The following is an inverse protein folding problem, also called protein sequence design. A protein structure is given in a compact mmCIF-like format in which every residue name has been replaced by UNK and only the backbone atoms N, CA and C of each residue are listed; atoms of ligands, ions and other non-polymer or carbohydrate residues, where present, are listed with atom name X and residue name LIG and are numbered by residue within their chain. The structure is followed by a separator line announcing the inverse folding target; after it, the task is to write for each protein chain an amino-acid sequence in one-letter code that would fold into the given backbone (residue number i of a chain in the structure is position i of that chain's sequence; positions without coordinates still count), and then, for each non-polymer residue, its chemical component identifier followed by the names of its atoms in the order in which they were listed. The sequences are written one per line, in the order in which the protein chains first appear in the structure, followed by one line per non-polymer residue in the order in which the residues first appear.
data_IF_693413030092
#
_entry.id   IF_693413030092
#
_cell.length_a   1.000
_cell.length_b   1.000
_cell.length_c   1.000
_cell.angle_alpha   90.00
_cell.angle_beta   90.00
_cell.angle_gamma   90.00
#
_symmetry.space_group_name_H-M   'P 1'
#
loop_
_entity.id
_entity.type
_entity.pdbx_description
1 polymer ?
#
# COMPACT_ATOMS: atom_id res chain seq x y z
N UNK A 1 -30.67 -19.69 65.89
CA UNK A 1 -31.85 -19.12 65.45
C UNK A 1 -31.78 -18.85 64.13
N UNK A 2 -32.55 -20.31 63.05
CA UNK A 2 -33.30 -20.31 62.69
C UNK A 2 -33.80 -19.45 61.47
N UNK A 3 -34.00 -20.22 60.14
CA UNK A 3 -34.07 -21.36 59.81
C UNK A 3 -33.96 -20.96 58.15
N UNK A 4 -33.48 -22.09 57.37
CA UNK A 4 -33.80 -22.21 55.71
C UNK A 4 -35.50 -22.82 55.97
N UNK A 5 -36.37 -23.11 54.58
CA UNK A 5 -36.00 -24.33 54.03
C UNK A 5 -36.48 -23.57 52.45
N UNK A 6 -35.54 -23.85 51.76
CA UNK A 6 -35.80 -25.18 50.74
C UNK A 6 -37.61 -25.52 49.95
N UNK A 7 -36.95 -25.29 48.35
CA UNK A 7 -37.47 -26.07 48.15
C UNK A 7 -37.67 -25.80 45.98
N UNK A 8 -37.01 -26.05 45.08
CA UNK A 8 -36.84 -27.93 44.67
C UNK A 8 -38.17 -27.62 43.61
N UNK A 9 -37.87 -28.41 42.30
CA UNK A 9 -38.76 -29.19 41.62
C UNK A 9 -39.20 -28.17 39.71
N UNK A 10 -38.86 -28.58 39.35
CA UNK A 10 -38.57 -29.75 38.10
C UNK A 10 -38.08 -29.00 36.73
N UNK A 11 -36.92 -29.95 36.39
CA UNK A 11 -37.05 -30.79 35.74
C UNK A 11 -38.66 -31.39 34.70
N UNK A 12 -37.65 -31.42 33.12
CA UNK A 12 -38.12 -32.22 32.15
C UNK A 12 -39.04 -31.18 31.07
N UNK A 13 -38.56 -31.57 29.78
CA UNK A 13 -38.93 -32.24 28.83
C UNK A 13 -37.45 -31.68 27.79
N UNK A 14 -36.58 -32.23 27.04
CA UNK A 14 -36.37 -33.43 26.53
C UNK A 14 -37.72 -33.12 25.01
N UNK A 15 -36.42 -33.52 23.94
CA UNK A 15 -36.59 -33.84 22.26
C UNK A 15 -37.47 -33.31 21.73
N UNK A 16 -37.06 -33.23 20.44
CA UNK A 16 -36.47 -34.18 18.98
C UNK A 16 -36.17 -32.77 18.58
N UNK A 17 -35.20 -33.15 17.61
CA UNK A 17 -34.17 -34.39 16.65
C UNK A 17 -35.61 -34.30 15.47
N UNK A 18 -34.44 -34.27 14.37
CA UNK A 18 -34.75 -34.72 12.72
C UNK A 18 -34.92 -33.58 12.01
N UNK A 19 -34.13 -33.88 11.40
CA UNK A 19 -34.38 -34.06 9.15
C UNK A 19 -33.16 -32.63 8.86
N UNK A 20 -32.46 -32.98 8.82
CA UNK A 20 -31.52 -33.69 7.51
C UNK A 20 -32.24 -33.49 6.27
N UNK A 21 -31.61 -33.04 5.25
CA UNK A 21 -32.36 -33.49 3.80
C UNK A 21 -32.66 -32.01 2.65
N UNK A 22 -31.68 -32.11 2.08
CA UNK A 22 -31.22 -31.68 0.55
C UNK A 22 -30.38 -31.22 0.23
N UNK A 23 -29.16 -32.08 -0.54
CA UNK A 23 -28.39 -31.51 -1.16
C UNK A 23 -29.12 -31.72 -2.72
N UNK A 24 -29.30 -30.78 -3.52
CA UNK A 24 -28.87 -31.24 -4.69
C UNK A 24 -28.93 -29.57 -5.43
N UNK A 25 -28.17 -28.90 -6.01
CA UNK A 25 -28.40 -28.61 -7.35
C UNK A 25 -26.75 -28.33 -8.17
N UNK A 26 -25.86 -29.03 -8.95
CA UNK A 26 -25.00 -28.91 -9.57
C UNK A 26 -25.75 -28.72 -10.88
N UNK A 27 -25.81 -27.99 -11.53
CA UNK A 27 -26.01 -28.06 -13.25
C UNK A 27 -26.42 -26.66 -13.75
N UNK A 28 -25.23 -26.21 -14.16
CA UNK A 28 -24.99 -25.42 -15.34
C UNK A 28 -23.91 -24.72 -15.79
N UNK A 29 -22.99 -26.28 -16.76
CA UNK A 29 -21.68 -26.19 -17.54
C UNK A 29 -22.14 -26.30 -18.54
N UNK A 30 -22.81 -25.76 -19.49
CA UNK A 30 -22.69 -25.78 -21.10
C UNK A 30 -23.30 -24.57 -21.46
N UNK A 31 -22.00 -23.32 -21.92
CA UNK A 31 -21.86 -22.48 -23.13
C UNK A 31 -20.20 -22.84 -23.24
N UNK A 32 -20.05 -23.80 -23.88
CA UNK A 32 -18.66 -23.19 -24.82
C UNK A 32 -18.56 -23.63 -26.02
N UNK A 33 -19.63 -23.19 -27.59
CA UNK A 33 -19.70 -23.30 -28.81
C UNK A 33 -19.94 -21.94 -29.13
N UNK A 34 -18.91 -21.13 -29.54
CA UNK A 34 -19.09 -20.42 -31.04
C UNK A 34 -17.73 -20.04 -31.25
N UNK A 35 -16.94 -20.92 -31.79
CA UNK A 35 -15.51 -20.13 -32.38
C UNK A 35 -15.33 -21.14 -33.51
N UNK A 36 -16.22 -20.44 -34.43
CA UNK A 36 -15.61 -21.04 -36.12
C UNK A 36 -16.32 -19.60 -36.78
N UNK A 37 -15.12 -19.06 -37.42
CA UNK A 37 -15.89 -17.83 -38.46
C UNK A 37 -15.06 -16.88 -38.61
N UNK A 38 -13.69 -17.31 -39.01
CA UNK A 38 -12.28 -15.95 -39.22
C UNK A 38 -11.65 -17.02 -40.49
N UNK A 39 -12.23 -16.89 -41.56
CA UNK A 39 -11.34 -17.28 -42.84
C UNK A 39 -11.83 -16.08 -43.54
N UNK A 40 -10.57 -15.23 -44.47
CA UNK A 40 -10.22 -14.64 -45.42
C UNK A 40 -9.50 -12.41 -44.72
N UNK A 41 -8.39 -12.70 -44.49
CA UNK A 41 -7.93 -11.14 -44.62
C UNK A 41 -6.61 -11.87 -45.52
N UNK A 42 -6.56 -11.67 -46.47
CA UNK A 42 -5.48 -11.95 -47.46
C UNK A 42 -4.71 -10.26 -47.40
N UNK A 43 -3.36 -10.41 -47.34
CA UNK A 43 -2.28 -9.12 -47.67
C UNK A 43 -2.03 -7.78 -47.18
N UNK A 44 -1.39 -7.14 -46.48
CA UNK A 44 -1.26 -6.31 -45.98
C UNK A 44 0.44 -6.41 -45.16
N UNK A 45 1.30 -6.23 -46.31
CA UNK A 45 2.62 -6.23 -45.73
C UNK A 45 2.82 -5.08 -45.09
N UNK A 46 2.52 -4.53 -44.06
CA UNK A 46 3.33 -3.48 -43.35
C UNK A 46 4.12 -4.18 -42.24
N UNK A 47 5.58 -3.60 -42.49
CA UNK A 47 6.92 -3.92 -41.86
C UNK A 47 6.87 -3.90 -40.16
N UNK A 48 6.90 -5.22 -39.29
CA UNK A 48 7.30 -4.83 -38.58
C UNK A 48 8.61 -4.35 -38.44
N UNK A 49 8.66 -2.97 -37.54
CA UNK A 49 9.77 -2.94 -37.06
C UNK A 49 9.61 -3.01 -35.77
N UNK A 50 9.54 -4.39 -35.31
CA UNK A 50 9.82 -4.69 -33.78
C UNK A 50 11.02 -4.03 -33.63
N UNK A 51 10.41 -3.20 -32.62
CA UNK A 51 12.23 -2.67 -31.26
C UNK A 51 12.35 -3.89 -30.79
N UNK A 52 13.61 -3.93 -31.06
CA UNK A 52 14.30 -5.05 -30.61
C UNK A 52 14.48 -4.75 -29.11
N UNK A 53 13.14 -5.67 -28.60
CA UNK A 53 13.54 -5.50 -27.29
C UNK A 53 15.05 -5.61 -26.54
N UNK A 54 15.10 -4.59 -25.41
CA UNK A 54 16.59 -5.11 -25.48
C UNK A 54 16.26 -6.26 -24.41
N UNK A 55 17.55 -6.96 -24.11
CA UNK A 55 17.89 -8.10 -23.62
C UNK A 55 17.07 -8.08 -21.84
N UNK A 56 16.27 -8.30 -21.29
CA UNK A 56 16.32 -8.35 -19.63
C UNK A 56 17.54 -8.35 -18.99
N UNK A 57 17.96 -7.00 -18.69
CA UNK A 57 18.98 -6.90 -17.71
C UNK A 57 18.74 -6.55 -16.01
N UNK A 58 19.29 -6.99 -15.38
CA UNK A 58 19.41 -7.32 -13.96
C UNK A 58 19.74 -6.01 -13.46
N UNK A 59 19.09 -5.23 -12.63
CA UNK A 59 19.62 -3.99 -11.90
C UNK A 59 20.11 -4.60 -10.91
N UNK A 60 21.11 -3.65 -10.26
CA UNK A 60 21.74 -3.73 -9.12
C UNK A 60 22.74 -2.41 -8.29
N UNK A 61 21.49 -2.06 -7.30
CA UNK A 61 21.95 -1.17 -6.70
C UNK A 61 22.75 -1.08 -5.22
N UNK A 62 23.77 -0.98 -5.36
CA UNK A 62 24.83 -1.40 -4.05
C UNK A 62 24.54 -0.15 -3.11
N UNK A 63 25.25 -0.53 -1.49
CA UNK A 63 24.87 0.20 -0.49
C UNK A 63 25.16 1.49 -0.74
N UNK A 64 26.03 2.07 -1.69
CA UNK A 64 26.51 3.53 -1.50
C UNK A 64 25.52 4.50 -3.12
N UNK A 65 25.28 3.51 -3.83
CA UNK A 65 24.37 3.71 -5.19
C UNK A 65 22.58 4.34 -4.79
N UNK A 66 22.95 4.82 -6.27
CA UNK A 66 21.04 4.94 -6.21
C UNK A 66 21.18 6.94 -5.95
N UNK A 67 20.02 7.76 -6.62
CA UNK A 67 19.33 8.82 -6.21
C UNK A 67 19.12 9.06 -5.03
N UNK A 68 19.60 10.33 -4.60
CA UNK A 68 19.10 10.85 -2.78
C UNK A 68 18.33 11.88 -3.30
N UNK A 69 17.05 12.11 -2.58
CA UNK A 69 16.68 12.87 -2.72
C UNK A 69 16.25 13.79 -1.09
N UNK A 70 15.96 15.06 -0.84
CA UNK A 70 15.92 15.15 0.50
C UNK A 70 14.98 16.32 0.63
N UNK A 71 14.24 15.54 1.64
CA UNK A 71 12.91 16.21 2.04
C UNK A 71 12.20 16.57 3.46
N UNK A 72 13.45 18.12 2.96
CA UNK A 72 13.37 18.20 4.27
C UNK A 72 14.60 17.71 5.83
N UNK A 73 13.96 16.82 6.55
CA UNK A 73 15.12 16.25 7.17
C UNK A 73 15.19 14.79 7.41
N UNK A 74 13.89 14.27 6.23
CA UNK A 74 14.02 12.81 5.68
C UNK A 74 15.20 12.83 4.33
N UNK A 75 15.90 11.91 4.78
CA UNK A 75 16.51 11.69 3.79
C UNK A 75 16.39 10.25 2.62
N UNK A 76 16.36 10.52 1.61
CA UNK A 76 15.26 9.21 0.63
C UNK A 76 16.61 8.81 -0.19
N UNK A 77 16.87 7.59 -0.95
CA UNK A 77 17.37 6.74 -1.66
C UNK A 77 16.51 6.30 -2.29
N UNK A 78 16.30 6.22 -3.59
CA UNK A 78 15.82 5.89 -4.73
C UNK A 78 16.53 4.52 -5.20
N UNK A 79 15.92 2.87 -4.74
CA UNK A 79 16.78 1.90 -5.30
C UNK A 79 15.97 1.42 -6.79
N UNK A 80 15.12 1.87 -7.30
CA UNK A 80 14.32 1.51 -8.25
C UNK A 80 12.91 2.69 -8.79
N UNK A 81 13.23 3.24 -9.99
CA UNK A 81 12.35 4.12 -10.21
C UNK A 81 11.17 3.62 -11.09
N UNK A 82 11.17 2.47 -11.82
CA UNK A 82 10.45 1.76 -12.41
C UNK A 82 10.73 1.52 -13.90
N UNK A 83 12.02 2.32 -13.87
CA UNK A 83 13.03 1.98 -15.43
C UNK A 83 13.25 0.54 -15.32
N UNK A 84 13.37 -0.13 -14.87
CA UNK A 84 13.94 -1.33 -15.01
C UNK A 84 12.79 -2.36 -14.84
N UNK A 85 11.67 -2.00 -13.96
CA UNK A 85 10.53 -2.84 -14.26
C UNK A 85 9.34 -2.39 -15.18
N UNK A 86 9.52 -2.08 -15.52
CA UNK A 86 8.15 -1.42 -17.23
C UNK A 86 7.46 -0.26 -16.29
N UNK A 87 7.75 0.34 -15.50
CA UNK A 87 6.58 1.00 -14.44
C UNK A 87 6.07 0.48 -13.61
N UNK A 88 6.26 -0.52 -13.45
CA UNK A 88 5.64 -1.56 -12.53
C UNK A 88 6.00 -1.57 -10.78
N UNK A 89 6.69 -1.08 -10.19
CA UNK A 89 7.54 -1.03 -9.28
C UNK A 89 8.37 0.56 -9.06
N UNK A 90 8.33 1.08 -8.11
CA UNK A 90 9.07 2.04 -7.25
C UNK A 90 9.68 1.68 -6.18
N UNK A 91 10.72 1.97 -5.83
CA UNK A 91 11.45 1.56 -4.64
C UNK A 91 12.27 2.33 -3.58
N UNK A 92 12.05 3.06 -2.52
CA UNK A 92 13.17 3.95 -1.77
C UNK A 92 13.34 3.62 -0.46
N UNK A 93 14.52 3.78 0.05
CA UNK A 93 14.57 3.95 1.54
C UNK A 93 14.95 5.12 2.22
N UNK A 94 14.16 5.45 3.49
CA UNK A 94 14.05 6.70 3.64
C UNK A 94 14.73 6.47 5.13
N UNK A 95 15.46 7.37 5.65
CA UNK A 95 15.97 7.64 6.65
C UNK A 95 15.22 8.61 7.72
N UNK A 96 14.77 8.70 8.58
CA UNK A 96 13.85 9.67 9.47
C UNK A 96 14.52 9.69 10.82
N UNK A 97 15.19 11.12 10.93
CA UNK A 97 16.20 12.14 11.70
C UNK A 97 14.59 11.76 13.25
N UNK A 98 15.33 12.11 14.31
CA UNK A 98 14.75 12.31 15.47
C UNK A 98 13.81 13.00 15.34
N UNK A 99 12.47 12.92 16.47
CA UNK A 99 11.55 13.67 15.98
C UNK A 99 11.20 14.65 14.92
N UNK A 100 11.69 14.03 13.87
CA UNK A 100 11.22 13.88 12.19
C UNK A 100 9.52 13.78 12.28
N UNK A 101 8.85 15.20 11.71
CA UNK A 101 7.02 15.17 11.07
C UNK A 101 7.26 14.24 10.26
N UNK A 102 5.97 13.60 9.41
CA UNK A 102 5.96 13.16 8.21
C UNK A 102 4.95 14.30 7.56
N UNK A 103 4.71 13.57 6.54
CA UNK A 103 3.42 15.31 6.01
C UNK A 103 2.63 14.67 6.27
N UNK A 104 1.53 15.61 6.16
CA UNK A 104 0.31 15.93 6.28
C UNK A 104 -0.59 14.67 5.62
N UNK A 105 -1.59 13.70 6.38
CA UNK A 105 -2.27 12.79 6.35
C UNK A 105 -2.56 12.88 4.67
N UNK A 106 -2.68 12.35 3.76
CA UNK A 106 -3.11 12.07 3.20
C UNK A 106 -3.64 10.14 2.40
N UNK A 107 -4.73 10.47 1.18
CA UNK A 107 -4.74 8.95 0.34
C UNK A 107 -3.88 8.89 -0.90
N UNK A 108 -3.91 7.69 -1.30
CA UNK A 108 -3.94 7.76 -3.14
C UNK A 108 -4.76 7.13 -3.73
N UNK A 109 -4.96 7.36 -5.04
CA UNK A 109 -6.31 6.81 -5.76
C UNK A 109 -5.43 5.94 -6.50
N UNK A 110 -4.31 5.45 -7.13
CA UNK A 110 -4.03 4.86 -8.10
C UNK A 110 -3.21 3.94 -7.84
N UNK A 111 -2.47 3.32 -6.52
CA UNK A 111 -1.33 2.71 -5.98
C UNK A 111 -1.21 2.41 -4.95
N UNK A 112 -0.90 0.90 -4.28
CA UNK A 112 -0.33 0.56 -3.53
C UNK A 112 0.98 1.10 -3.07
N UNK A 113 0.62 1.61 -1.70
CA UNK A 113 2.13 1.71 -0.53
C UNK A 113 2.07 0.55 0.56
N UNK A 114 3.76 0.38 0.45
CA UNK A 114 4.39 -0.50 1.41
C UNK A 114 5.15 -0.01 2.03
N UNK A 115 5.27 -0.09 3.23
CA UNK A 115 6.06 0.27 4.28
C UNK A 115 7.08 -0.66 5.05
N UNK A 116 8.19 -1.07 5.13
CA UNK A 116 8.39 -1.91 5.80
C UNK A 116 10.04 -1.33 6.40
N UNK A 117 9.23 -1.19 8.00
CA UNK A 117 10.42 -0.90 8.78
C UNK A 117 11.88 -1.75 9.24
N UNK A 118 13.23 -0.89 8.66
CA UNK A 118 14.50 -1.95 8.65
C UNK A 118 15.03 -1.69 10.17
N UNK A 119 14.85 -0.31 10.32
CA UNK A 119 15.10 -0.28 12.10
C UNK A 119 15.10 1.39 12.30
N UNK A 120 14.87 1.12 14.00
CA UNK A 120 13.88 1.94 14.87
C UNK A 120 12.59 2.06 14.80
N UNK A 121 11.42 2.95 15.25
CA UNK A 121 10.45 2.79 15.08
C UNK A 121 9.79 3.75 14.16
N UNK A 122 8.81 3.53 13.49
CA UNK A 122 8.15 4.41 12.51
C UNK A 122 6.42 4.57 13.36
N UNK A 123 6.00 5.63 13.66
CA UNK A 123 4.81 5.90 13.96
C UNK A 123 3.81 5.81 12.78
N UNK A 124 2.92 5.34 12.48
CA UNK A 124 1.65 5.20 11.21
C UNK A 124 0.78 5.77 11.89
N UNK A 125 0.05 6.79 11.27
CA UNK A 125 -1.34 7.13 11.43
C UNK A 125 -2.12 7.08 10.22
N UNK A 126 -3.38 5.92 10.65
CA UNK A 126 -4.15 5.35 10.06
C UNK A 126 -5.54 5.92 10.11
N UNK A 127 -6.20 7.16 9.20
CA UNK A 127 -7.23 7.48 9.76
C UNK A 127 -7.11 8.25 11.41
N UNK A 128 -7.66 7.40 12.12
CA UNK A 128 -7.54 8.74 14.11
C UNK A 128 -6.32 7.68 14.17
N UNK A 129 -6.28 6.86 14.14
CA UNK A 129 -5.84 5.50 14.72
C UNK A 129 -3.72 5.42 14.61
N UNK A 130 -3.47 5.58 15.31
CA UNK A 130 -1.37 5.09 15.71
C UNK A 130 -1.38 4.05 16.03
N UNK A 131 -0.33 3.90 14.95
CA UNK A 131 0.03 2.49 14.70
C UNK A 131 2.24 2.55 15.39
N UNK A 132 2.65 2.31 16.20
CA UNK A 132 4.45 2.46 16.74
C UNK A 132 4.68 0.94 15.98
N UNK A 133 5.11 1.02 14.34
CA UNK A 133 5.65 -0.21 14.17
C UNK A 133 7.55 -0.12 14.27
N UNK A 134 7.58 -0.99 14.68
CA UNK A 134 9.23 -1.05 14.78
C UNK A 134 10.03 -2.08 13.70
N UNK A 135 10.96 -1.78 14.11
CA UNK A 135 11.88 -3.18 13.11
C UNK A 135 11.41 -4.58 12.60
N UNK A 136 10.99 -5.28 11.54
CA UNK A 136 10.53 -6.03 10.83
C UNK A 136 8.89 -6.11 10.95
N UNK A 137 8.46 -4.59 10.95
CA UNK A 137 7.13 -4.33 10.78
C UNK A 137 6.71 -4.16 9.39
N UNK A 138 5.98 -4.91 9.00
CA UNK A 138 5.18 -4.26 7.34
C UNK A 138 3.58 -3.81 7.70
N UNK A 139 3.75 -2.40 6.73
CA UNK A 139 2.56 -1.67 6.96
C UNK A 139 2.24 -1.67 5.24
N UNK A 140 0.85 -2.31 4.92
CA UNK A 140 0.66 -2.07 3.37
C UNK A 140 -0.85 -1.04 3.49
N UNK A 141 -0.54 0.19 2.39
CA UNK A 141 -1.53 1.01 2.77
C UNK A 141 -2.30 0.79 1.40
N UNK A 142 -3.86 0.60 0.90
CA UNK A 142 -3.75 0.42 -0.34
C UNK A 142 -4.70 1.91 -0.97
N UNK A 143 -5.21 1.71 -2.26
CA UNK A 143 -5.92 2.76 -2.54
C UNK A 143 -6.83 3.54 -1.61
N UNK A 144 -6.89 4.43 -1.83
CA UNK A 144 -8.02 5.18 -1.01
C UNK A 144 -7.51 5.42 0.76
N UNK A 145 -6.45 4.91 1.33
CA UNK A 145 -6.64 4.72 2.98
C UNK A 145 -5.63 5.91 3.03
N UNK A 146 -6.19 6.55 3.85
CA UNK A 146 -5.88 7.65 4.81
C UNK A 146 -4.71 7.06 5.64
N UNK A 147 -3.44 7.86 5.12
CA UNK A 147 -2.36 7.74 6.12
C UNK A 147 -1.52 9.05 6.32
N UNK A 148 -0.15 8.49 7.20
CA UNK A 148 0.92 9.22 7.48
C UNK A 148 1.77 8.57 8.39
N UNK A 149 3.00 9.09 8.33
CA UNK A 149 4.28 8.61 8.96
C UNK A 149 4.82 9.61 9.41
N UNK A 150 5.38 8.99 10.68
CA UNK A 150 6.24 10.23 11.10
C UNK A 150 7.67 9.52 12.22
N UNK A 151 8.82 9.98 13.06
CA UNK A 151 9.89 8.91 13.66
C UNK A 151 9.43 10.33 14.82
N UNK A 152 8.55 9.79 16.03
CA UNK A 152 8.39 10.20 17.07
C UNK A 152 9.41 10.14 17.94
N UNK A 153 10.55 9.58 17.69
CA UNK A 153 11.78 8.70 18.91
C UNK A 153 12.57 9.35 18.71
N UNK A 154 13.42 9.63 20.01
CA UNK A 154 14.38 10.11 20.05
C UNK A 154 15.79 9.60 19.43
N UNK A 155 15.48 8.36 18.34
CA UNK A 155 16.40 7.67 17.91
C UNK A 155 16.10 7.51 16.02
N UNK A 156 16.97 7.46 15.14
CA UNK A 156 16.38 7.52 13.94
C UNK A 156 15.92 6.28 13.47
N UNK A 157 15.00 6.70 12.57
CA UNK A 157 14.51 5.22 12.01
C UNK A 157 14.94 4.85 10.47
N UNK A 158 15.05 3.88 9.98
CA UNK A 158 14.83 3.85 8.69
C UNK A 158 13.58 2.94 7.96
N UNK A 159 13.07 2.50 6.62
CA UNK A 159 12.53 2.18 6.22
C UNK A 159 12.28 1.73 4.85
N UNK A 160 11.92 1.33 4.44
CA UNK A 160 12.07 0.59 2.81
C UNK A 160 10.49 0.88 2.58
N UNK A 161 10.32 1.66 1.41
CA UNK A 161 8.75 2.26 0.72
C UNK A 161 8.91 1.45 -0.71
N UNK A 162 7.68 0.99 -0.95
CA UNK A 162 7.33 0.50 -2.46
C UNK A 162 6.09 1.49 -2.70
N UNK A 163 6.14 0.99 -3.92
CA UNK A 163 5.11 1.73 -5.05
C UNK A 163 4.24 0.93 -5.76
N UNK A 164 3.57 0.73 -6.13
CA UNK A 164 3.05 -0.14 -7.19
C UNK A 164 1.92 0.62 -7.76
N UNK A 165 2.17 0.81 -9.09
CA UNK A 165 3.19 1.48 -9.76
C UNK A 165 4.23 2.45 -9.28
N UNK A 166 4.91 3.25 -9.54
CA UNK A 166 6.09 3.48 -9.84
C UNK A 166 5.84 4.82 -9.24
N UNK A 167 5.09 5.34 -9.62
CA UNK A 167 4.18 6.94 -9.95
C UNK A 167 4.94 8.25 -9.07
N UNK A 168 5.21 7.43 -8.07
CA UNK A 168 5.76 8.16 -6.60
C UNK A 168 7.13 8.83 -6.40
N UNK A 169 7.94 7.76 -6.86
CA UNK A 169 9.33 8.61 -7.34
C UNK A 169 9.28 9.43 -7.77
N UNK A 170 8.94 9.97 -9.15
CA UNK A 170 8.79 11.71 -9.88
C UNK A 170 8.30 12.55 -8.68
N UNK A 171 6.87 12.22 -7.61
CA UNK A 171 6.52 12.77 -6.99
C UNK A 171 7.80 13.46 -5.55
N UNK A 172 8.22 12.71 -5.21
CA UNK A 172 9.46 12.65 -4.52
C UNK A 172 10.31 13.50 -5.24
N UNK A 173 10.69 13.54 -6.46
CA UNK A 173 11.70 14.49 -7.19
C UNK A 173 11.50 16.23 -7.50
N UNK A 174 9.92 15.93 -7.78
CA UNK A 174 9.29 17.55 -7.66
C UNK A 174 9.02 17.82 -6.35
N UNK A 175 8.75 17.58 -5.20
CA UNK A 175 8.75 17.91 -3.72
C UNK A 175 9.96 18.23 -3.42
N UNK A 176 11.13 18.00 -3.74
CA UNK A 176 12.38 18.14 -3.49
C UNK A 176 12.58 19.54 -4.13
N UNK A 177 12.41 19.69 -5.75
CA UNK A 177 12.71 21.03 -6.24
C UNK A 177 11.66 22.27 -5.30
N UNK A 178 10.66 21.57 -5.37
CA UNK A 178 9.17 22.64 -4.19
C UNK A 178 10.58 22.85 -2.67
N UNK A 179 11.05 22.16 -2.14
CA UNK A 179 11.69 22.50 -1.10
C UNK A 179 13.07 23.37 -1.11
N UNK A 180 13.84 23.44 -2.58
CA UNK A 180 15.15 23.91 -3.10
C UNK A 180 15.38 24.91 -2.61
N UNK A 181 16.54 25.47 -1.90
CA UNK A 181 16.92 26.58 -1.08
C UNK A 181 16.70 27.05 -0.14
N UNK A 182 15.94 26.11 0.55
CA UNK A 182 15.82 25.88 2.59
C UNK A 182 13.93 26.31 2.21
N UNK A 183 13.25 26.62 1.24
CA UNK A 183 12.01 27.07 1.19
C UNK A 183 11.06 26.34 1.99
N UNK A 184 10.28 26.51 2.61
CA UNK A 184 8.67 25.65 2.94
C UNK A 184 7.67 26.09 1.67
N UNK A 185 7.37 24.85 1.38
CA UNK A 185 5.86 25.22 -0.35
C UNK A 185 5.05 25.74 0.74
N UNK A 186 3.92 26.19 -0.03
CA UNK A 186 2.62 26.44 0.87
C UNK A 186 1.50 25.38 0.15
N UNK A 187 0.68 25.41 1.36
CA UNK A 187 -0.18 24.41 1.33
C UNK A 187 -0.86 24.47 -0.02
N UNK A 188 -1.32 25.25 -1.40
CA UNK A 188 -1.64 25.41 -2.21
C UNK A 188 -0.41 24.55 -3.26
N UNK A 189 0.51 24.92 -2.84
CA UNK A 189 1.84 24.09 -4.08
C UNK A 189 1.94 22.77 -3.72
N UNK A 190 1.45 22.48 -2.54
CA UNK A 190 1.77 21.07 -1.80
C UNK A 190 0.75 20.39 -2.67
N UNK A 191 -0.62 20.57 -2.62
CA UNK A 191 -1.49 20.18 -3.03
C UNK A 191 -1.57 19.99 -4.42
N UNK A 192 -1.26 20.90 -5.35
CA UNK A 192 -1.07 21.04 -6.57
C UNK A 192 -0.07 19.99 -6.96
N UNK A 193 0.68 19.58 -6.43
CA UNK A 193 1.84 18.87 -6.37
C UNK A 193 1.28 17.43 -6.21
N UNK A 194 0.36 17.21 -5.19
CA UNK A 194 -0.01 15.61 -5.07
C UNK A 194 -1.12 15.40 -6.09
N UNK A 195 -2.06 16.24 -6.69
CA UNK A 195 -2.45 16.21 -7.32
C UNK A 195 -2.48 15.37 -8.73
N UNK A 196 -1.68 16.15 -9.16
CA UNK A 196 -0.33 15.33 -10.14
C UNK A 196 -0.18 13.90 -10.25
N UNK A 197 -0.38 13.40 -8.82
CA UNK A 197 0.04 12.03 -8.61
C UNK A 197 -1.10 11.25 -7.63
N UNK A 198 -2.14 11.49 -8.34
CA UNK A 198 -3.40 11.20 -7.77
C UNK A 198 -3.53 10.91 -6.38
N UNK A 199 -3.01 12.02 -5.89
CA UNK A 199 -2.93 12.46 -4.13
C UNK A 199 -3.33 13.27 -3.41
N UNK A 200 -4.65 13.59 -2.61
CA UNK A 200 -4.87 13.84 -2.20
C UNK A 200 -4.87 14.51 -0.70
N UNK A 201 -4.74 15.47 0.59
CA UNK A 201 -5.16 15.89 1.58
C UNK A 201 -6.64 14.71 2.05
N UNK A 202 -6.12 14.26 3.54
CA UNK A 202 -7.06 13.09 3.53
C UNK A 202 -7.16 13.63 5.07
N UNK A 203 -8.92 13.80 5.80
CA UNK A 203 -8.72 14.02 6.79
C UNK A 203 -9.22 12.69 7.58
N UNK A 204 -9.12 11.75 9.06
CA UNK A 204 -9.42 10.79 8.54
C UNK A 204 -11.05 10.36 8.90
N UNK A 205 -11.12 8.65 8.71
CA UNK A 205 -11.86 7.84 8.62
C UNK A 205 -11.45 6.99 8.23
N UNK A 206 -10.67 6.07 8.10
CA UNK A 206 -10.38 4.56 8.29
C UNK A 206 -9.43 4.05 9.29
N UNK A 207 -10.26 3.34 9.93
CA UNK A 207 -9.31 2.62 10.77
C UNK A 207 -8.68 1.33 10.63
N UNK A 208 -7.43 0.80 10.96
CA UNK A 208 -6.80 0.05 10.20
C UNK A 208 -7.30 -1.61 10.69
N UNK A 209 -7.47 -2.09 9.32
CA UNK A 209 -8.13 -3.59 9.65
C UNK A 209 -7.14 -4.50 9.88
N UNK A 210 -7.34 -5.24 10.89
CA UNK A 210 -6.84 -5.60 12.48
C UNK A 210 -5.67 -6.66 11.54
N UNK A 211 -4.67 -6.99 12.54
CA UNK A 211 -3.13 -8.17 12.15
C UNK A 211 -3.98 -9.37 11.79
N UNK A 212 -3.18 -9.87 10.54
CA UNK A 212 -3.45 -11.29 10.10
C UNK A 212 -2.64 -11.95 11.42
N UNK A 213 -3.31 -12.49 11.86
CA UNK A 213 -2.72 -13.58 12.89
C UNK A 213 -2.15 -14.93 11.91
#
# INVERSE_FOLDING_TARGET
MSDEPRNSKNAEHAEHAEHAEHAEHAEHAEHAEHAEHAEHAEHGEHGEHGEAGADPAVSVVGPGDGETILLGTTRMRVLEDGSHTGHRLGMAESVLAPHTPGPPQHRHARHDEGFYVISGTVRFTVGDEDIDATAGTLVMVPPGAPHTFANTTGEPARMLSTFTPDLYVQYFRDLEELYAGGRTPTPEESRKTMSRYATEPATGSAGPRGTRS
#
